data_IF_068069872658
#
_entry.id   IF_068069872658
#
_cell.length_a   1.000
_cell.length_b   1.000
_cell.length_c   1.000
_cell.angle_alpha   90.00
_cell.angle_beta   90.00
_cell.angle_gamma   90.00
#
_symmetry.space_group_name_H-M   'P 1'
#
loop_
_entity.id
_entity.type
_entity.pdbx_description
1 polymer ?
#
# COMPACT_ATOMS: atom_id res chain seq x y z
N UNK A 1 -1.90 -21.07 -7.28
CA UNK A 1 -1.64 -19.53 -7.64
C UNK A 1 -2.20 -19.07 -6.54
N UNK A 2 -1.59 -18.00 -5.90
CA UNK A 2 -1.37 -17.28 -4.56
C UNK A 2 -2.36 -15.72 -5.24
N UNK A 3 -3.50 -15.36 -4.47
CA UNK A 3 -3.05 -13.43 -4.67
C UNK A 3 -2.84 -12.89 -3.56
N UNK A 4 -1.91 -12.19 -3.84
CA UNK A 4 -0.64 -11.74 -2.72
C UNK A 4 -0.74 -10.14 -2.81
N UNK A 5 -1.02 -10.06 -1.72
CA UNK A 5 -0.59 -8.33 -0.98
C UNK A 5 0.19 -8.19 -0.45
N UNK A 6 1.24 -7.43 -1.08
CA UNK A 6 3.02 -7.49 -0.56
C UNK A 6 3.02 -5.90 0.52
N UNK A 7 2.86 -6.26 1.89
CA UNK A 7 2.77 -4.89 3.05
C UNK A 7 4.14 -4.37 2.97
N UNK A 8 4.72 -3.12 2.63
CA UNK A 8 6.05 -3.23 3.16
C UNK A 8 5.93 -1.18 3.13
N UNK A 9 7.34 -0.52 3.07
CA UNK A 9 7.51 1.21 3.40
C UNK A 9 7.65 1.09 2.19
N UNK A 10 7.07 2.32 1.46
CA UNK A 10 7.96 2.96 0.48
C UNK A 10 9.71 3.28 -0.19
N UNK A 11 10.23 3.25 1.24
CA UNK A 11 11.94 3.33 1.42
C UNK A 11 12.60 1.68 1.17
N UNK A 12 11.75 0.54 1.56
CA UNK A 12 12.32 -0.72 1.65
C UNK A 12 12.76 -0.92 0.12
N UNK A 13 14.13 -1.13 0.10
CA UNK A 13 15.03 -1.76 -1.26
C UNK A 13 14.90 -3.04 -1.96
N UNK A 14 13.81 -3.79 -0.73
CA UNK A 14 14.03 -5.47 -1.39
C UNK A 14 12.77 -5.53 -1.89
N UNK A 15 12.03 -4.40 -1.46
CA UNK A 15 10.81 -4.66 -1.74
C UNK A 15 10.00 -5.12 -3.57
N UNK A 16 11.34 -4.16 -5.13
CA UNK A 16 10.65 -4.47 -5.90
C UNK A 16 11.14 -5.66 -6.04
N UNK A 17 12.31 -6.41 -5.73
CA UNK A 17 12.66 -7.75 -6.38
C UNK A 17 11.86 -8.70 -5.80
N UNK A 18 11.12 -8.42 -4.51
CA UNK A 18 10.24 -9.62 -3.89
C UNK A 18 9.03 -9.79 -4.65
N UNK A 19 8.33 -8.46 -5.25
CA UNK A 19 7.64 -8.39 -6.47
C UNK A 19 7.51 -9.15 -7.31
N UNK A 20 8.70 -8.83 -8.24
CA UNK A 20 9.55 -9.59 -8.80
C UNK A 20 9.48 -11.01 -8.84
N UNK A 21 9.92 -11.59 -7.70
CA UNK A 21 10.46 -12.88 -7.55
C UNK A 21 8.64 -13.65 -7.54
N UNK A 22 7.91 -13.15 -6.67
CA UNK A 22 6.22 -13.74 -6.64
C UNK A 22 5.86 -13.44 -7.80
N UNK A 23 5.97 -13.12 -8.54
CA UNK A 23 5.80 -12.96 -9.99
C UNK A 23 5.95 -13.98 -11.16
N UNK A 24 7.16 -14.04 -11.06
CA UNK A 24 8.42 -15.53 -11.55
C UNK A 24 7.57 -16.54 -11.27
N UNK A 25 7.21 -16.96 -9.73
CA UNK A 25 7.04 -18.06 -9.31
C UNK A 25 5.73 -18.28 -9.40
N UNK A 26 4.91 -17.45 -10.41
CA UNK A 26 3.48 -17.68 -11.44
C UNK A 26 2.34 -17.32 -10.11
N UNK A 27 2.69 -16.08 -9.25
CA UNK A 27 1.56 -15.63 -8.20
C UNK A 27 0.96 -14.48 -9.11
N UNK A 28 -0.12 -14.30 -8.64
CA UNK A 28 -0.80 -12.80 -8.79
C UNK A 28 -0.43 -11.70 -7.53
N UNK A 29 -0.10 -10.60 -8.31
CA UNK A 29 1.02 -9.64 -7.17
C UNK A 29 0.35 -8.15 -7.08
N UNK A 30 -0.41 -7.86 -5.88
CA UNK A 30 -0.63 -6.46 -5.82
C UNK A 30 0.57 -5.96 -5.14
N UNK A 31 1.15 -4.22 -6.58
CA UNK A 31 2.15 -3.89 -5.73
C UNK A 31 1.68 -2.28 -6.11
N UNK A 32 1.70 -1.94 -4.64
CA UNK A 32 1.28 -0.96 -3.88
C UNK A 32 1.57 0.67 -4.79
N UNK A 33 3.22 0.16 -5.24
CA UNK A 33 4.22 1.26 -6.00
C UNK A 33 3.57 1.42 -7.59
N UNK A 34 3.26 0.29 -7.90
CA UNK A 34 2.85 0.21 -9.18
C UNK A 34 1.09 -0.43 -9.49
N UNK A 35 0.56 0.28 -8.70
CA UNK A 35 -1.57 -0.20 -8.88
C UNK A 35 -1.47 -1.35 -10.76
N UNK A 36 -2.55 -2.01 -10.85
CA UNK A 36 -2.39 -2.62 -11.46
C UNK A 36 -3.42 -1.71 -13.17
N UNK A 37 -3.93 -0.66 -12.68
CA UNK A 37 -4.56 -0.25 -13.26
C UNK A 37 -4.54 1.10 -14.29
N UNK A 38 -2.58 0.87 -13.53
CA UNK A 38 -1.91 1.94 -14.49
C UNK A 38 -1.27 3.32 -13.72
N UNK A 39 -2.87 3.33 -12.70
CA UNK A 39 -2.46 4.53 -11.82
C UNK A 39 -1.07 4.85 -11.14
N UNK A 40 -0.79 5.72 -10.59
CA UNK A 40 0.44 5.87 -10.18
C UNK A 40 -0.28 5.46 -8.38
N UNK A 41 1.06 4.83 -7.51
CA UNK A 41 1.15 4.92 -6.04
C UNK A 41 0.90 6.40 -5.41
N UNK A 42 0.42 6.18 -4.32
CA UNK A 42 -0.45 7.46 -3.67
C UNK A 42 0.88 7.89 -2.40
N UNK A 43 0.79 9.54 -2.74
CA UNK A 43 1.73 10.66 -2.02
C UNK A 43 1.10 11.34 -2.09
N UNK A 44 1.41 11.95 -0.72
CA UNK A 44 0.56 13.08 0.13
C UNK A 44 1.06 14.68 -0.87
N UNK A 45 1.99 14.90 -1.85
CA UNK A 45 2.53 15.56 -2.17
C UNK A 45 1.13 15.38 -3.82
N UNK A 46 0.34 14.31 -4.32
CA UNK A 46 -0.64 14.27 -4.62
C UNK A 46 -2.06 14.73 -4.44
N UNK A 47 -2.23 15.02 -3.06
CA UNK A 47 -3.16 16.00 -1.97
C UNK A 47 -3.02 17.41 -1.85
N UNK A 48 -1.78 17.93 -1.20
CA UNK A 48 -1.32 19.03 -1.26
C UNK A 48 0.08 19.32 -1.40
N UNK A 49 1.06 20.60 -2.64
CA UNK A 49 2.40 20.15 -1.99
C UNK A 49 2.49 20.81 -1.09
N UNK A 50 2.56 21.27 0.02
CA UNK A 50 2.37 21.76 0.86
C UNK A 50 2.51 20.67 2.72
N UNK A 51 2.42 19.79 1.90
CA UNK A 51 1.96 18.37 2.86
C UNK A 51 2.69 18.27 3.89
N UNK A 52 4.06 18.02 3.85
CA UNK A 52 5.40 18.21 4.41
C UNK A 52 4.96 19.46 6.10
N UNK A 53 4.64 20.59 5.85
CA UNK A 53 4.47 21.42 6.54
C UNK A 53 2.77 21.29 7.20
N UNK A 54 2.16 20.14 7.15
CA UNK A 54 0.88 20.46 8.07
C UNK A 54 0.83 19.99 9.20
N UNK A 55 -0.12 20.71 9.92
CA UNK A 55 -0.51 20.03 11.50
C UNK A 55 -1.31 18.90 11.55
N UNK A 56 -1.27 18.40 12.31
CA UNK A 56 -2.11 17.30 12.82
C UNK A 56 -3.75 17.53 12.44
N UNK A 57 -3.88 18.89 12.36
CA UNK A 57 -5.21 19.07 12.00
C UNK A 57 -5.48 19.59 10.30
N UNK A 58 -4.51 19.72 10.18
CA UNK A 58 -4.25 19.65 8.89
C UNK A 58 -4.42 18.01 7.68
N UNK A 59 -3.76 17.38 8.25
CA UNK A 59 -3.88 15.93 7.88
C UNK A 59 -4.94 15.21 8.26
N UNK A 60 -6.14 15.11 9.05
CA UNK A 60 -7.38 15.51 9.62
C UNK A 60 -8.02 15.23 8.15
N UNK A 61 -8.00 17.09 7.99
CA UNK A 61 -8.59 17.17 6.70
C UNK A 61 -7.89 16.74 5.33
N UNK A 62 -7.09 16.46 5.07
CA UNK A 62 -6.24 15.45 3.90
C UNK A 62 -6.89 14.46 4.02
N UNK A 63 -7.19 13.56 4.88
CA UNK A 63 -7.35 12.33 4.70
C UNK A 63 -9.39 11.89 4.47
N UNK A 64 -9.50 13.36 4.06
CA UNK A 64 -10.98 13.62 2.88
C UNK A 64 -10.81 14.15 1.98
N UNK A 65 -9.46 14.10 1.17
CA UNK A 65 -9.55 14.65 0.00
C UNK A 65 -9.34 13.51 -0.54
N UNK A 66 -10.54 13.42 -2.01
CA UNK A 66 -11.06 12.15 -2.72
C UNK A 66 -9.86 11.51 -3.53
N UNK A 67 -8.46 11.86 -3.46
CA UNK A 67 -7.25 11.32 -3.77
C UNK A 67 -6.74 10.10 -2.81
N UNK A 68 -6.80 10.57 -1.10
CA UNK A 68 -6.21 10.13 -0.26
C UNK A 68 -7.54 8.88 0.00
N UNK A 69 -8.96 8.94 -0.01
CA UNK A 69 -9.92 7.76 0.10
C UNK A 69 -9.90 7.08 -1.06
N UNK A 70 -9.48 7.27 -2.35
CA UNK A 70 -8.87 6.48 -3.46
C UNK A 70 -7.82 5.62 -3.04
N UNK A 71 -7.04 6.20 -2.73
CA UNK A 71 -5.77 5.54 -2.07
C UNK A 71 -6.08 4.61 -1.70
N UNK A 72 -6.29 4.82 0.12
CA UNK A 72 -7.12 4.06 1.36
C UNK A 72 -8.46 3.10 0.47
N UNK A 73 -9.21 3.28 -0.03
CA UNK A 73 -9.74 2.35 -0.68
C UNK A 73 -8.91 1.00 -1.71
N UNK A 74 -8.28 1.53 -2.49
CA UNK A 74 -7.39 0.91 -3.18
C UNK A 74 -6.58 -0.37 -2.67
N UNK A 75 -6.05 0.05 -1.38
CA UNK A 75 -5.25 -0.73 -0.58
C UNK A 75 -5.93 -2.03 0.04
N UNK A 76 -7.54 -1.28 0.47
CA UNK A 76 -8.43 -1.95 1.34
C UNK A 76 -8.69 -3.40 0.02
N UNK A 77 -8.98 -3.06 -0.81
CA UNK A 77 -9.88 -3.56 -1.98
C UNK A 77 -8.69 -4.15 -2.34
N UNK A 78 -7.35 -4.42 -2.32
CA UNK A 78 -6.35 -4.94 -2.96
C UNK A 78 -5.94 -6.22 -1.66
N UNK A 79 -6.32 -5.76 -0.39
CA UNK A 79 -5.95 -6.98 0.71
C UNK A 79 -6.89 -7.68 1.14
N UNK A 80 -8.29 -7.37 1.02
CA UNK A 80 -9.80 -7.98 0.47
C UNK A 80 -9.48 -8.94 -1.09
N UNK A 81 -9.15 -8.55 -2.07
CA UNK A 81 -8.96 -9.41 -2.89
C UNK A 81 -7.72 -10.68 -2.83
N UNK A 82 -6.65 -9.93 -2.01
CA UNK A 82 -5.41 -11.34 -1.70
C UNK A 82 -5.93 -12.31 -0.65
N UNK A 83 -6.06 -13.33 -1.19
CA UNK A 83 -5.42 -14.86 -0.10
C UNK A 83 -4.71 -14.84 1.07
N UNK A 84 -3.72 -14.11 0.48
CA UNK A 84 -2.01 -14.00 1.18
C UNK A 84 -1.36 -12.95 1.01
N UNK A 85 -0.89 -12.77 2.64
CA UNK A 85 -0.21 -11.41 2.89
C UNK A 85 1.21 -11.75 3.00
N UNK A 86 2.22 -10.87 2.23
CA UNK A 86 3.67 -11.04 2.74
C UNK A 86 4.29 -9.59 3.19
N UNK A 87 4.68 -9.49 4.55
CA UNK A 87 5.26 -8.89 4.76
C UNK A 87 7.22 -8.45 4.46
N UNK A 88 7.27 -7.10 3.76
CA UNK A 88 8.62 -7.40 3.56
C UNK A 88 9.53 -5.90 4.47
N UNK A 89 10.16 -6.99 5.82
CA UNK A 89 10.82 -5.92 6.50
C UNK A 89 12.35 -5.53 5.51
N UNK A 90 13.04 -3.84 6.19
CA UNK A 90 11.95 -3.74 6.80
C UNK A 90 10.88 -2.51 6.74
N UNK A 91 9.94 -2.31 7.59
CA UNK A 91 8.75 -1.34 7.05
C UNK A 91 8.29 -0.69 8.67
N UNK A 92 7.52 0.03 8.20
CA UNK A 92 7.12 1.14 9.55
C UNK A 92 5.73 -0.17 9.79
N UNK A 93 4.96 1.19 10.91
CA UNK A 93 3.63 0.78 11.85
C UNK A 93 2.30 -0.11 10.91
N UNK A 94 2.10 0.65 9.79
CA UNK A 94 1.08 0.73 8.57
C UNK A 94 1.07 -0.37 8.30
N UNK A 95 2.24 -0.94 7.58
CA UNK A 95 2.61 -2.06 7.05
C UNK A 95 2.56 -3.19 7.94
N UNK A 96 2.56 -3.15 8.98
CA UNK A 96 2.30 -4.13 10.40
C UNK A 96 0.96 -4.21 10.52
N UNK A 97 0.04 -2.67 10.77
CA UNK A 97 -2.08 -3.15 11.05
C UNK A 97 -1.76 -3.48 9.76
N UNK A 98 -1.47 -3.28 8.35
CA UNK A 98 -2.57 -4.02 7.11
C UNK A 98 -2.04 -5.61 7.38
N UNK A 99 -0.88 -6.56 7.80
CA UNK A 99 -0.96 -7.53 7.76
C UNK A 99 -2.04 -8.07 8.97
N UNK A 100 -1.95 -7.38 10.01
CA UNK A 100 -3.29 -7.55 11.19
C UNK A 100 -4.35 -8.15 10.61
N UNK A 101 -4.86 -6.91 9.67
CA UNK A 101 -6.29 -6.83 8.53
C UNK A 101 -6.45 -8.09 8.29
N UNK A 102 -5.22 -9.42 7.84
CA UNK A 102 -5.46 -10.77 7.57
C UNK A 102 -5.98 -11.54 8.57
N UNK A 103 -6.04 -11.41 9.64
CA UNK A 103 -5.96 -12.52 10.67
C UNK A 103 -7.64 -11.84 11.68
N UNK A 104 -8.54 -11.06 10.90
CA UNK A 104 -9.50 -10.57 11.83
C UNK A 104 -10.62 -11.27 11.09
N UNK A 105 -11.15 -11.96 11.15
CA UNK A 105 -12.60 -12.51 11.40
C UNK A 105 -13.88 -12.01 11.15
#
# INVERSE_FOLDING_TARGET
MAKIYVASSWRNKYYPEVVTKLREAGHEVYDFRNPPDGSKGFFWKDVDENWENWTVADYRKGLKHPWSEFGFKRDIDAMTWADTCVLVLPCGRSAHYEVGLFFID
#
